data_IF_057511545767
#
_entry.id   IF_057511545767
#
_cell.length_a   1.000
_cell.length_b   1.000
_cell.length_c   1.000
_cell.angle_alpha   90.00
_cell.angle_beta   90.00
_cell.angle_gamma   90.00
#
_symmetry.space_group_name_H-M   'P 1'
#
loop_
_entity.id
_entity.type
_entity.pdbx_description
1 polymer ?
#
# COMPACT_ATOMS: atom_id res chain seq x y z
N UNK A 1 -14.24 10.68 -5.55
CA UNK A 1 -14.31 10.20 -3.97
C UNK A 1 -13.38 10.22 -3.14
N UNK A 2 -12.55 10.62 -1.80
CA UNK A 2 -11.47 10.34 -1.09
C UNK A 2 -12.03 10.45 0.25
N UNK A 3 -11.88 9.29 1.03
CA UNK A 3 -12.14 9.00 2.55
C UNK A 3 -10.85 8.18 3.04
N UNK A 4 -11.21 9.24 4.35
CA UNK A 4 -10.06 9.06 5.09
C UNK A 4 -10.65 9.00 6.92
N UNK A 5 -10.07 7.64 7.15
CA UNK A 5 -10.22 7.32 8.65
C UNK A 5 -9.71 7.97 9.16
N UNK A 6 -10.11 8.57 10.53
CA UNK A 6 -10.01 9.88 11.40
C UNK A 6 -10.75 9.28 12.68
N UNK A 7 -9.59 9.88 13.52
CA UNK A 7 -10.33 8.86 15.41
C UNK A 7 -11.33 8.99 15.51
N UNK A 8 -11.83 10.70 15.12
CA UNK A 8 -13.55 10.97 15.28
C UNK A 8 -14.50 10.16 14.33
N UNK A 9 -13.60 9.38 13.12
CA UNK A 9 -15.05 8.76 12.45
C UNK A 9 -14.67 8.88 11.04
N UNK A 10 -15.21 9.00 9.97
CA UNK A 10 -14.87 8.91 8.36
C UNK A 10 -15.28 10.61 7.47
N UNK A 11 -13.75 11.04 7.27
CA UNK A 11 -14.08 12.15 6.45
C UNK A 11 -14.37 11.73 5.19
N UNK A 12 -15.39 11.85 4.51
CA UNK A 12 -15.20 12.02 2.88
C UNK A 12 -15.01 13.63 2.51
N UNK A 13 -14.44 13.36 1.06
CA UNK A 13 -14.05 14.64 0.57
C UNK A 13 -14.63 14.33 -1.06
N UNK A 14 -15.29 15.10 -1.38
CA UNK A 14 -16.14 14.87 -2.77
C UNK A 14 -16.15 16.42 -3.72
N UNK A 15 -15.69 16.82 -4.65
CA UNK A 15 -16.30 17.96 -5.50
C UNK A 15 -15.57 19.40 -4.58
N UNK A 16 -14.41 19.36 -3.44
CA UNK A 16 -13.87 19.93 -3.32
C UNK A 16 -14.65 20.58 -1.69
N UNK A 17 -15.46 19.38 -1.18
CA UNK A 17 -16.71 19.65 -0.29
C UNK A 17 -16.33 18.15 0.83
N UNK A 18 -16.13 18.79 2.04
CA UNK A 18 -15.98 17.35 2.86
C UNK A 18 -17.00 17.52 3.82
N UNK A 19 -17.46 16.17 4.21
CA UNK A 19 -18.11 15.80 5.02
C UNK A 19 -17.85 14.93 6.29
N UNK A 20 -18.14 15.03 7.78
CA UNK A 20 -18.14 13.77 8.59
C UNK A 20 -18.81 12.86 8.59
N UNK A 21 -18.84 11.61 8.51
CA UNK A 21 -20.07 10.59 9.32
C UNK A 21 -19.25 10.32 10.14
N UNK A 22 -20.22 10.55 11.46
CA UNK A 22 -20.05 10.17 12.85
C UNK A 22 -20.66 8.71 12.89
N UNK A 23 -20.33 7.64 13.59
CA UNK A 23 -20.36 6.86 13.77
C UNK A 23 -20.61 5.60 13.10
N UNK A 24 -20.19 5.78 12.27
CA UNK A 24 -19.49 4.70 11.09
C UNK A 24 -18.56 3.54 11.15
N UNK A 25 -18.98 2.33 11.99
CA UNK A 25 -18.24 1.10 11.76
C UNK A 25 -17.57 1.45 10.52
N UNK A 26 -15.50 1.20 10.43
CA UNK A 26 -14.81 1.73 9.17
C UNK A 26 -14.67 0.18 8.61
N UNK A 27 -15.29 -1.37 8.87
CA UNK A 27 -14.93 -2.80 8.71
C UNK A 27 -16.49 -2.55 8.18
N UNK A 28 -17.45 -2.72 8.47
CA UNK A 28 -18.98 -2.63 7.97
C UNK A 28 -18.67 -1.57 6.55
N UNK A 29 -18.58 -0.02 6.94
CA UNK A 29 -18.00 0.85 6.00
C UNK A 29 -17.81 0.68 4.70
N UNK A 30 -16.43 0.11 4.23
CA UNK A 30 -15.41 -0.34 3.26
C UNK A 30 -15.99 -1.35 3.08
N UNK A 31 -16.75 -2.43 3.56
CA UNK A 31 -16.83 -3.74 3.07
C UNK A 31 -18.46 -3.62 2.17
N UNK A 32 -18.49 -3.09 1.65
CA UNK A 32 -19.50 -2.21 0.59
C UNK A 32 -19.22 -2.45 -0.74
N UNK A 33 -19.57 -3.21 -1.59
CA UNK A 33 -19.78 -3.13 -2.98
C UNK A 33 -19.96 -1.85 -3.47
N UNK A 34 -21.27 -0.93 -3.30
CA UNK A 34 -21.58 0.11 -3.98
C UNK A 34 -20.99 1.22 -2.94
N UNK A 35 -20.27 1.40 -2.14
CA UNK A 35 -19.15 1.89 -1.42
C UNK A 35 -19.83 3.65 -1.62
N UNK A 36 -18.98 3.34 -3.31
CA UNK A 36 -19.21 5.13 -3.84
C UNK A 36 -20.55 5.34 -3.81
N UNK A 37 -21.77 5.07 -3.92
CA UNK A 37 -22.61 5.13 -4.38
C UNK A 37 -23.66 5.38 -3.20
N UNK A 38 -23.18 4.51 -2.15
CA UNK A 38 -23.99 4.72 -1.06
C UNK A 38 -23.38 6.06 -0.02
N UNK A 39 -22.05 5.77 -0.36
CA UNK A 39 -21.44 7.05 0.32
C UNK A 39 -22.11 8.19 -0.44
N UNK A 40 -21.83 8.82 -1.41
CA UNK A 40 -22.76 9.59 -2.23
C UNK A 40 -24.26 9.98 -1.32
N UNK A 41 -25.33 9.31 -1.42
CA UNK A 41 -26.38 9.06 -0.78
C UNK A 41 -26.28 9.53 0.66
N UNK A 42 -25.12 9.59 1.38
CA UNK A 42 -25.19 9.71 2.84
C UNK A 42 -24.58 11.20 2.98
N UNK A 43 -23.70 11.60 2.19
CA UNK A 43 -23.44 13.10 1.47
C UNK A 43 -24.26 13.99 1.20
N UNK A 44 -25.24 13.43 0.38
CA UNK A 44 -26.36 14.24 -0.45
C UNK A 44 -26.92 14.96 1.46
N UNK A 45 -26.95 14.47 2.05
CA UNK A 45 -28.09 14.82 3.39
C UNK A 45 -27.61 15.18 4.36
N UNK A 46 -26.55 15.76 4.58
CA UNK A 46 -25.23 16.41 4.98
C UNK A 46 -24.75 17.55 5.07
N UNK A 47 -24.77 18.74 5.53
CA UNK A 47 -23.88 20.00 5.58
C UNK A 47 -22.20 19.81 5.13
N UNK A 48 -21.80 20.02 4.29
CA UNK A 48 -20.26 20.66 4.41
C UNK A 48 -19.27 21.10 5.78
N UNK A 49 -18.70 20.21 6.33
CA UNK A 49 -17.83 20.99 7.11
C UNK A 49 -16.56 21.57 6.28
N UNK A 50 -16.02 22.68 7.21
CA UNK A 50 -15.47 23.53 7.31
C UNK A 50 -13.66 23.15 7.68
N UNK A 51 -13.52 22.02 8.77
CA UNK A 51 -12.25 22.15 9.83
C UNK A 51 -11.67 20.44 9.09
N UNK A 52 -12.44 19.59 8.06
CA UNK A 52 -12.01 18.68 7.80
C UNK A 52 -10.16 18.83 7.34
N UNK A 53 -9.32 19.97 7.19
CA UNK A 53 -7.94 19.79 6.85
C UNK A 53 -7.47 19.22 8.31
N UNK A 54 -7.94 20.12 9.33
CA UNK A 54 -7.38 20.43 10.83
C UNK A 54 -7.85 18.84 11.06
N UNK A 55 -8.81 18.41 11.01
CA UNK A 55 -9.58 16.96 11.47
C UNK A 55 -8.13 15.66 10.90
N UNK A 56 -8.08 16.00 9.50
CA UNK A 56 -7.67 14.80 9.22
C UNK A 56 -5.93 15.11 9.40
N UNK A 57 -5.00 16.46 9.51
CA UNK A 57 -3.93 16.51 9.94
C UNK A 57 -3.50 16.00 11.26
N UNK A 58 -4.72 15.93 12.30
CA UNK A 58 -4.77 15.79 13.48
C UNK A 58 -4.45 14.25 14.19
N UNK A 59 -5.93 13.46 13.07
CA UNK A 59 -6.75 12.54 13.34
C UNK A 59 -6.63 11.48 12.78
N UNK A 60 -5.86 11.74 11.09
CA UNK A 60 -5.76 10.63 10.73
C UNK A 60 -5.35 9.02 11.25
N UNK A 61 -5.74 8.00 10.58
CA UNK A 61 -5.18 6.86 10.79
C UNK A 61 -5.06 6.23 9.76
N UNK A 62 -4.40 4.94 9.68
CA UNK A 62 -4.02 3.99 8.62
C UNK A 62 -5.65 3.92 8.12
N UNK A 63 -6.00 3.45 6.83
CA UNK A 63 -7.43 3.38 6.28
C UNK A 63 -7.42 1.96 6.38
N UNK A 64 -7.21 1.13 7.32
CA UNK A 64 -7.59 0.13 7.22
C UNK A 64 -7.56 -0.32 9.12
N UNK A 65 -9.04 -1.22 8.87
CA UNK A 65 -9.75 -1.81 10.42
C UNK A 65 -9.15 -2.95 11.03
N UNK A 66 -9.90 -4.17 10.60
CA UNK A 66 -9.72 -5.42 10.48
C UNK A 66 -9.36 -6.30 9.06
N UNK A 67 -9.39 -5.54 8.52
CA UNK A 67 -8.96 -5.85 6.84
C UNK A 67 -7.30 -6.73 7.28
N UNK A 68 -6.78 -7.80 6.21
CA UNK A 68 -5.47 -8.35 6.40
C UNK A 68 -5.02 -7.15 4.77
N UNK A 69 -3.68 -7.65 5.28
CA UNK A 69 -2.83 -6.77 4.06
C UNK A 69 -1.82 -7.73 3.65
N UNK A 70 -2.42 -8.11 1.97
CA UNK A 70 -1.56 -8.94 1.59
C UNK A 70 -0.35 -8.39 0.58
N UNK A 71 0.16 -8.55 -0.37
CA UNK A 71 0.77 -8.24 -1.78
C UNK A 71 1.82 -9.15 -2.45
N UNK A 72 1.68 -8.59 -3.94
CA UNK A 72 2.19 -9.29 -4.96
C UNK A 72 3.43 -8.88 -5.41
N UNK A 73 4.31 -9.61 -5.02
CA UNK A 73 6.07 -9.99 -5.73
C UNK A 73 5.77 -9.51 -7.36
N UNK A 74 7.17 -8.93 -7.67
CA UNK A 74 7.22 -9.22 -9.57
C UNK A 74 6.38 -9.22 -10.70
N UNK A 75 5.42 -7.87 -10.11
CA UNK A 75 4.63 -7.31 -11.19
C UNK A 75 4.89 -6.34 -12.18
N UNK A 76 6.24 -6.04 -11.83
CA UNK A 76 7.50 -4.94 -12.67
C UNK A 76 8.42 -5.36 -13.27
N UNK A 77 8.70 -5.35 -14.70
CA UNK A 77 10.32 -5.92 -15.22
C UNK A 77 11.60 -5.46 -14.31
N UNK A 78 11.52 -4.33 -13.42
CA UNK A 78 12.84 -4.01 -12.30
C UNK A 78 12.60 -4.40 -11.76
N UNK A 79 11.43 -4.91 -11.19
CA UNK A 79 11.41 -5.53 -9.43
C UNK A 79 11.59 -7.00 -9.71
N UNK A 80 11.83 -7.62 -11.20
CA UNK A 80 12.24 -8.95 -11.55
C UNK A 80 13.71 -8.46 -11.64
N UNK A 81 14.06 -8.09 -12.24
CA UNK A 81 16.06 -8.01 -12.53
C UNK A 81 16.30 -7.43 -10.39
N UNK A 82 15.87 -7.08 -9.79
CA UNK A 82 16.57 -6.04 -8.74
C UNK A 82 16.32 -7.88 -7.84
N UNK A 83 15.30 -8.15 -7.64
CA UNK A 83 15.15 -9.95 -7.08
C UNK A 83 16.54 -10.78 -7.31
N UNK A 84 16.36 -10.93 -8.86
CA UNK A 84 17.62 -11.62 -9.76
C UNK A 84 18.90 -11.43 -9.19
N UNK A 85 19.27 -9.90 -8.87
CA UNK A 85 20.11 -9.64 -8.14
C UNK A 85 20.41 -10.07 -6.98
N UNK A 86 20.10 -9.73 -5.94
CA UNK A 86 19.48 -9.65 -4.79
C UNK A 86 19.73 -11.48 -4.38
N UNK A 87 19.41 -12.18 -5.45
CA UNK A 87 19.62 -13.91 -5.33
C UNK A 87 20.35 -13.78 -6.02
N UNK A 88 21.41 -13.95 -6.27
CA UNK A 88 22.48 -14.54 -7.46
C UNK A 88 23.26 -15.17 -6.81
N UNK A 89 23.66 -15.46 -5.37
CA UNK A 89 24.62 -16.39 -4.71
C UNK A 89 23.53 -17.30 -3.95
N UNK A 90 22.27 -17.27 -3.91
CA UNK A 90 21.47 -18.04 -3.01
C UNK A 90 20.91 -19.00 -4.33
N UNK A 91 20.79 -18.82 -5.83
CA UNK A 91 20.48 -19.88 -6.94
C UNK A 91 18.79 -19.22 -7.21
N UNK A 92 18.77 -17.83 -6.36
CA UNK A 92 17.14 -17.76 -6.31
C UNK A 92 16.71 -16.64 -7.66
N UNK A 93 17.52 -16.62 -8.30
CA UNK A 93 17.22 -15.90 -9.81
C UNK A 93 16.48 -16.84 -10.89
N UNK A 94 16.78 -18.00 -10.51
CA UNK A 94 15.19 -18.74 -11.42
C UNK A 94 13.79 -19.01 -11.26
N UNK A 95 13.97 -18.70 -9.61
CA UNK A 95 12.51 -18.25 -9.22
C UNK A 95 11.60 -16.95 -9.98
N UNK A 96 12.11 -16.06 -9.59
CA UNK A 96 11.54 -14.49 -9.65
C UNK A 96 11.50 -14.53 -10.82
N UNK A 97 12.22 -15.01 -12.17
CA UNK A 97 11.76 -15.05 -13.37
C UNK A 97 10.81 -16.16 -13.86
N UNK A 98 10.69 -17.44 -12.98
CA UNK A 98 9.77 -17.91 -13.29
C UNK A 98 8.09 -17.48 -12.71
N UNK A 99 8.11 -16.64 -11.96
CA UNK A 99 7.01 -16.27 -11.50
C UNK A 99 6.44 -14.83 -12.23
N UNK A 100 7.60 -14.26 -13.45
CA UNK A 100 7.20 -12.93 -14.06
C UNK A 100 6.34 -13.97 -15.19
N UNK A 101 6.26 -14.75 -15.55
CA UNK A 101 5.95 -15.43 -16.99
C UNK A 101 4.89 -16.58 -16.37
N UNK A 102 4.89 -16.90 -14.98
CA UNK A 102 3.87 -17.94 -14.88
C UNK A 102 2.28 -17.77 -15.11
N UNK A 103 1.37 -18.06 -14.79
CA UNK A 103 -0.12 -17.88 -14.40
C UNK A 103 -0.48 -17.68 -13.23
N UNK A 104 0.34 -18.67 -12.56
CA UNK A 104 -0.20 -17.92 -10.89
C UNK A 104 1.08 -16.76 -10.71
N UNK A 105 0.45 -15.57 -9.78
CA UNK A 105 1.46 -14.62 -9.28
C UNK A 105 1.84 -15.19 -8.09
N UNK A 106 3.09 -14.39 -7.57
CA UNK A 106 3.26 -14.60 -6.23
C UNK A 106 2.48 -13.75 -5.41
N UNK A 107 1.75 -14.53 -4.09
CA UNK A 107 1.14 -13.63 -3.19
C UNK A 107 1.97 -14.10 -1.88
N UNK A 108 1.83 -12.80 -1.20
CA UNK A 108 2.57 -13.20 0.23
C UNK A 108 1.19 -12.13 1.31
N UNK A 109 1.28 -12.83 2.31
CA UNK A 109 0.93 -12.29 3.84
C UNK A 109 1.47 -11.05 4.37
N UNK A 110 1.03 -9.84 4.16
CA UNK A 110 2.51 -9.08 4.47
C UNK A 110 1.90 -8.49 5.89
N UNK A 111 0.49 -8.03 6.54
CA UNK A 111 0.82 -7.11 7.54
C UNK A 111 -1.36 -7.65 8.28
N UNK A 112 -1.03 -7.47 9.79
CA UNK A 112 -2.12 -7.35 10.39
C UNK A 112 -2.36 -5.95 10.57
N UNK A 113 -3.93 -5.61 11.13
CA UNK A 113 -3.63 -4.07 11.46
C UNK A 113 -2.90 -3.60 12.01
N UNK A 114 -2.38 -4.28 13.44
CA UNK A 114 -1.42 -3.91 14.40
C UNK A 114 0.00 -4.06 14.05
N UNK A 115 0.20 -4.25 12.84
CA UNK A 115 1.37 -4.20 12.07
C UNK A 115 1.47 -2.80 11.17
N UNK A 116 0.83 -2.38 10.94
CA UNK A 116 0.35 -0.85 9.94
C UNK A 116 0.68 0.13 10.49
N UNK A 117 1.11 1.08 9.66
CA UNK A 117 1.01 1.97 10.16
C UNK A 117 0.53 3.16 9.21
N UNK A 118 -0.41 4.31 9.62
CA UNK A 118 -0.47 5.17 8.67
C UNK A 118 0.45 6.65 8.36
N UNK A 119 -0.25 7.26 7.36
CA UNK A 119 0.47 8.66 7.25
C UNK A 119 1.25 9.52 8.62
N UNK A 120 2.11 10.03 8.49
CA UNK A 120 3.00 10.43 9.76
C UNK A 120 3.24 9.79 10.81
N UNK A 121 2.94 8.02 10.57
CA UNK A 121 3.86 7.81 11.70
C UNK A 121 5.03 6.85 11.50
N UNK A 122 5.80 5.92 12.19
CA UNK A 122 6.89 5.02 12.50
C UNK A 122 6.79 4.07 11.77
N UNK A 123 7.40 3.48 10.42
CA UNK A 123 7.88 2.45 9.63
C UNK A 123 9.17 1.90 10.20
N UNK A 124 9.57 0.42 10.47
CA UNK A 124 10.21 0.59 11.39
C UNK A 124 11.20 -0.30 10.06
N UNK A 125 12.53 -0.58 10.24
CA UNK A 125 13.65 -1.77 9.87
C UNK A 125 14.17 -2.79 11.30
N UNK A 126 14.45 -3.94 10.44
CA UNK A 126 14.86 -4.95 11.33
C UNK A 126 16.68 -4.86 12.21
N UNK A 127 16.41 -5.04 12.88
CA UNK A 127 18.03 -4.94 13.65
C UNK A 127 18.60 -6.23 13.19
N UNK A 128 18.11 -6.93 12.66
CA UNK A 128 19.10 -8.13 12.31
C UNK A 128 19.21 -7.60 10.57
N UNK A 129 18.73 -6.98 9.99
CA UNK A 129 18.70 -6.42 8.46
C UNK A 129 19.89 -6.06 8.66
N UNK A 130 20.75 -5.86 7.48
CA UNK A 130 21.50 -4.97 6.80
C UNK A 130 21.24 -4.22 5.57
N UNK A 131 20.12 -4.50 5.15
CA UNK A 131 19.83 -4.11 3.97
C UNK A 131 18.37 -3.93 3.79
N UNK A 132 17.71 -2.98 4.21
CA UNK A 132 16.18 -2.53 4.08
C UNK A 132 15.94 -1.52 3.59
N UNK A 133 14.95 -1.75 2.28
CA UNK A 133 13.85 -0.72 1.65
C UNK A 133 12.34 -0.49 1.20
N UNK A 134 11.84 0.48 1.16
CA UNK A 134 10.82 1.29 1.22
C UNK A 134 10.56 0.42 -0.40
N UNK A 135 9.23 -0.17 -0.46
CA UNK A 135 8.45 -0.77 -1.54
C UNK A 135 7.36 0.08 -1.88
N UNK A 136 6.90 0.90 -2.69
CA UNK A 136 5.83 2.02 -2.93
C UNK A 136 5.01 1.18 -3.67
N UNK A 137 3.87 1.48 -3.12
CA UNK A 137 2.64 0.42 -4.48
C UNK A 137 1.29 0.86 -4.23
N UNK A 138 0.68 1.03 -5.65
CA UNK A 138 -0.18 1.01 -5.47
C UNK A 138 -1.01 0.25 -4.84
N UNK A 139 -2.17 0.51 -4.15
CA UNK A 139 -3.16 -0.77 -2.89
C UNK A 139 -4.15 -0.74 -3.41
N UNK A 140 -4.71 -2.02 -3.56
CA UNK A 140 -6.22 -1.98 -4.09
C UNK A 140 -7.16 -2.61 -2.43
N UNK A 141 -8.30 -1.61 -2.88
CA UNK A 141 -9.15 -2.26 -1.40
C UNK A 141 -10.30 -2.59 -1.85
N UNK A 142 -10.17 -4.10 -1.17
CA UNK A 142 -11.20 -5.08 -1.64
C UNK A 142 -12.29 -5.59 -1.14
N UNK A 143 -13.69 -5.63 -1.67
CA UNK A 143 -14.41 -6.08 0.03
C UNK A 143 -14.25 -7.56 -0.23
N UNK A 144 -15.36 -8.28 0.89
CA UNK A 144 -15.68 -9.45 1.13
C UNK A 144 -15.47 -10.44 0.18
N UNK A 145 -16.54 -10.04 -1.08
CA UNK A 145 -16.78 -10.19 -2.39
C UNK A 145 -15.98 -10.62 -3.21
N UNK A 146 -14.69 -9.88 -3.35
CA UNK A 146 -13.26 -9.65 -3.95
C UNK A 146 -13.63 -8.54 -4.99
N UNK A 147 -14.26 -7.96 -4.07
CA UNK A 147 -14.58 -6.07 -5.60
C UNK A 147 -13.81 -5.65 -5.21
N UNK A 148 -12.98 -4.65 -5.73
CA UNK A 148 -12.33 -3.49 -6.23
C UNK A 148 -13.19 -2.70 -5.99
N UNK A 149 -13.04 -1.63 -4.99
CA UNK A 149 -13.57 -0.37 -4.13
C UNK A 149 -13.20 0.42 -4.60
N UNK A 150 -11.50 0.44 -4.43
CA UNK A 150 -11.10 1.62 -5.07
C UNK A 150 -9.44 1.59 -4.50
N UNK A 151 -8.78 2.23 -4.32
CA UNK A 151 -6.88 2.40 -3.82
C UNK A 151 -6.56 3.26 -2.91
N UNK A 152 -5.51 2.56 -2.54
CA UNK A 152 -4.86 4.00 -1.47
C UNK A 152 -3.56 3.72 -1.62
N UNK A 153 -2.49 4.36 -1.14
CA UNK A 153 -1.11 3.98 -1.49
C UNK A 153 -0.56 2.93 -0.37
N UNK A 154 0.34 2.49 -0.67
CA UNK A 154 0.55 1.20 0.24
C UNK A 154 2.79 1.29 0.50
N UNK A 155 3.02 0.76 1.25
CA UNK A 155 4.65 1.03 1.41
C UNK A 155 5.24 -0.81 1.91
N UNK A 156 5.63 -1.01 1.28
CA UNK A 156 6.10 -3.09 1.67
C UNK A 156 7.10 -2.44 2.42
N UNK A 157 7.38 -2.57 3.40
CA UNK A 157 8.45 -2.28 4.00
C UNK A 157 9.65 -4.12 4.05
N UNK A 158 11.13 -3.71 3.62
CA UNK A 158 11.07 -5.02 2.60
C UNK A 158 12.53 -5.62 3.34
N UNK A 159 13.20 -6.28 3.95
CA UNK A 159 14.85 -6.39 4.74
C UNK A 159 15.09 -7.27 3.86
N UNK A 160 15.64 -7.31 2.57
CA UNK A 160 16.23 -7.42 1.30
C UNK A 160 17.55 -8.61 1.72
N UNK A 161 18.17 -7.65 2.89
CA UNK A 161 19.28 -9.25 3.17
C UNK A 161 18.70 -10.39 3.68
N UNK A 162 18.05 -10.28 4.81
CA UNK A 162 17.19 -11.74 4.69
C UNK A 162 16.44 -12.15 3.95
N UNK A 163 15.81 -11.96 2.65
CA UNK A 163 15.01 -12.33 1.93
C UNK A 163 16.05 -12.60 0.73
N UNK A 164 17.37 -11.99 0.24
CA UNK A 164 18.15 -12.37 -0.40
C UNK A 164 18.91 -14.14 -0.13
N UNK A 165 19.15 -13.82 1.12
CA UNK A 165 20.04 -15.19 1.71
C UNK A 165 19.42 -16.39 1.47
N UNK A 166 18.03 -16.64 1.66
CA UNK A 166 16.68 -17.76 1.70
C UNK A 166 15.42 -16.92 1.46
N UNK A 167 14.90 -17.51 -0.33
CA UNK A 167 13.64 -17.10 0.00
C UNK A 167 12.45 -17.79 0.59
N UNK A 168 12.92 -18.69 1.26
CA UNK A 168 12.50 -19.35 2.50
C UNK A 168 11.74 -18.32 4.12
N UNK A 169 12.87 -17.21 3.64
CA UNK A 169 12.74 -16.13 4.85
C UNK A 169 12.03 -15.08 4.94
N UNK A 170 10.96 -14.69 3.49
CA UNK A 170 10.29 -13.90 2.95
C UNK A 170 9.47 -13.44 3.82
N UNK A 171 9.08 -14.32 4.97
CA UNK A 171 7.65 -14.10 6.03
C UNK A 171 8.34 -13.17 6.89
N UNK A 172 9.62 -13.66 7.25
CA UNK A 172 10.61 -12.56 8.13
C UNK A 172 11.25 -11.57 7.52
N UNK A 173 11.20 -11.09 6.26
CA UNK A 173 11.99 -10.09 5.73
C UNK A 173 10.67 -9.22 5.45
N UNK A 174 9.45 -9.59 5.57
CA UNK A 174 8.26 -9.28 5.35
C UNK A 174 7.17 -8.70 5.95
N UNK A 175 7.54 -9.29 6.89
CA UNK A 175 6.08 -9.35 8.05
C UNK A 175 6.81 -9.21 9.74
N UNK A 176 7.04 -7.67 10.04
CA UNK A 176 7.15 -7.86 11.26
C UNK A 176 6.50 -6.54 12.10
N UNK A 177 6.42 -5.86 13.23
CA UNK A 177 5.95 -4.60 13.73
C UNK A 177 6.72 -3.28 13.19
N UNK A 178 5.75 -2.55 12.22
CA UNK A 178 6.13 -1.38 11.49
C UNK A 178 6.08 -2.04 10.16
N UNK A 179 5.93 -3.22 9.68
CA UNK A 179 6.53 -2.85 8.05
C UNK A 179 5.43 -2.74 7.46
N UNK A 180 4.37 -2.36 7.65
CA UNK A 180 3.63 -2.01 6.41
C UNK A 180 2.91 -0.59 6.85
N UNK A 181 2.81 0.67 5.77
CA UNK A 181 2.37 1.74 5.73
C UNK A 181 1.00 1.40 4.82
N UNK A 182 0.20 2.32 4.68
CA UNK A 182 -1.30 2.42 4.12
C UNK A 182 -1.87 4.12 4.15
N UNK A 183 -2.15 4.66 3.18
CA UNK A 183 -2.61 6.09 3.35
C UNK A 183 -2.41 7.19 2.57
N UNK A 184 -2.75 8.00 2.92
CA UNK A 184 -3.32 8.93 3.79
C UNK A 184 -4.95 8.65 3.64
N UNK A 185 -5.44 8.24 2.46
CA UNK A 185 -7.24 8.07 2.19
C UNK A 185 -7.19 6.80 1.17
N UNK A 186 -8.52 6.48 1.13
CA UNK A 186 -8.93 5.51 -0.03
C UNK A 186 -9.61 6.41 -1.11
N UNK A 187 -9.12 6.40 -2.39
CA UNK A 187 -9.50 6.88 -3.54
C UNK A 187 -10.60 5.68 -3.81
N UNK A 188 -11.95 6.13 -3.44
CA UNK A 188 -13.00 5.32 -4.32
C UNK A 188 -14.09 5.19 -5.63
N UNK A 189 -13.63 4.61 -6.29
CA UNK A 189 -13.92 4.60 -7.50
C UNK A 189 -14.56 3.44 -8.17
N UNK A 190 -15.48 3.51 -9.11
CA UNK A 190 -15.60 2.47 -9.90
C UNK A 190 -14.68 2.38 -10.99
N UNK A 191 -14.11 3.18 -11.40
CA UNK A 191 -13.21 3.42 -12.76
C UNK A 191 -12.10 2.91 -12.47
N UNK A 192 -10.81 2.19 -13.60
CA UNK A 192 -9.72 2.16 -13.52
C UNK A 192 -9.01 3.45 -13.68
N UNK A 193 -8.05 3.73 -12.69
CA UNK A 193 -7.04 4.27 -12.91
C UNK A 193 -6.82 5.05 -14.31
N UNK A 194 -6.21 6.01 -14.70
CA UNK A 194 -5.60 6.40 -15.91
C UNK A 194 -4.29 5.79 -15.87
N UNK A 195 -4.10 5.58 -16.95
CA UNK A 195 -2.72 4.36 -17.11
C UNK A 195 -1.78 5.42 -16.88
N UNK A 196 -2.09 6.88 -17.40
CA UNK A 196 -0.89 7.63 -16.97
C UNK A 196 -0.64 8.12 -15.59
N UNK A 197 -1.12 7.61 -14.64
CA UNK A 197 -0.86 7.77 -13.30
C UNK A 197 0.39 7.13 -12.75
N UNK A 198 1.49 8.16 -12.28
CA UNK A 198 2.27 8.05 -11.31
C UNK A 198 2.56 7.23 -9.90
N UNK A 199 3.54 6.63 -9.43
CA UNK A 199 3.99 6.38 -8.11
C UNK A 199 4.80 7.14 -8.11
N UNK A 200 5.33 8.01 -7.04
CA UNK A 200 6.36 9.20 -7.10
C UNK A 200 7.09 8.37 -5.73
N UNK A 201 8.37 8.04 -5.47
CA UNK A 201 9.34 7.76 -4.13
C UNK A 201 10.15 8.75 -4.05
N UNK A 202 10.43 9.73 -2.58
CA UNK A 202 11.27 10.52 -2.35
C UNK A 202 11.22 10.12 -0.66
N UNK A 203 13.07 10.03 -0.88
CA UNK A 203 13.43 9.54 0.56
C UNK A 203 13.99 10.72 1.08
N UNK A 204 14.11 11.53 2.14
CA UNK A 204 14.47 12.36 2.69
C UNK A 204 15.82 11.68 3.84
N UNK A 205 17.03 12.48 4.09
CA UNK A 205 17.91 12.08 5.70
C UNK A 205 18.42 13.40 5.70
N UNK A 206 18.44 13.73 6.78
CA UNK A 206 19.17 15.02 7.49
C UNK A 206 18.50 15.95 6.65
N UNK A 207 17.30 16.22 6.10
CA UNK A 207 16.87 17.44 5.40
C UNK A 207 17.24 17.56 4.05
N UNK A 208 17.57 16.39 3.61
CA UNK A 208 18.33 16.82 2.18
C UNK A 208 17.52 15.34 1.51
N UNK A 209 17.31 14.99 0.05
CA UNK A 209 16.75 14.12 -0.69
C UNK A 209 18.12 13.19 -0.95
N UNK A 210 17.85 12.18 -0.57
CA UNK A 210 18.64 10.94 -0.69
C UNK A 210 18.64 10.10 -1.86
N UNK A 211 17.44 9.96 -1.97
CA UNK A 211 16.71 8.91 -3.42
C UNK A 211 15.42 9.99 -3.96
N UNK A 212 15.11 9.76 -5.09
CA UNK A 212 13.98 9.84 -5.75
C UNK A 212 13.73 9.27 -7.20
N UNK A 213 12.55 9.00 -7.12
CA UNK A 213 12.69 7.90 -8.63
C UNK A 213 10.43 8.32 -9.22
N UNK A 214 10.44 7.62 -10.27
CA UNK A 214 8.53 7.80 -10.23
C UNK A 214 8.67 6.60 -11.31
N UNK A 215 7.68 5.74 -11.42
CA UNK A 215 7.29 4.99 -12.50
C UNK A 215 5.22 5.31 -12.55
N UNK A 216 5.20 4.97 -13.78
CA UNK A 216 3.84 4.65 -14.27
C UNK A 216 3.27 3.33 -13.50
N UNK A 217 1.86 3.21 -13.44
CA UNK A 217 1.10 2.38 -13.07
C UNK A 217 0.98 1.24 -14.54
N UNK A 218 1.06 1.83 -15.86
CA UNK A 218 1.21 1.35 -16.83
C UNK A 218 2.25 0.18 -17.04
N UNK A 219 3.08 0.42 -16.48
CA UNK A 219 4.24 -0.63 -16.23
C UNK A 219 4.16 -1.79 -15.37
N UNK A 220 2.87 -1.97 -14.71
CA UNK A 220 2.34 -3.27 -13.84
C UNK A 220 2.11 -4.67 -15.15
N UNK A 221 2.55 -5.75 -14.72
CA UNK A 221 2.19 -6.23 -16.30
C UNK A 221 1.00 -7.27 -15.47
N UNK A 222 0.62 -7.25 -14.83
CA UNK A 222 -0.97 -8.44 -14.03
C UNK A 222 -1.81 -7.21 -13.84
N UNK A 223 -2.91 -7.86 -14.88
CA UNK A 223 -3.84 -7.29 -14.32
C UNK A 223 -4.66 -7.10 -12.79
N UNK A 224 -5.16 -6.47 -12.10
CA UNK A 224 -5.52 -6.54 -11.26
C UNK A 224 -7.00 -7.35 -10.47
N UNK A 225 -7.20 -7.80 -11.47
CA UNK A 225 -8.71 -8.62 -10.98
C UNK A 225 -7.83 -10.28 -10.94
N UNK A 226 -7.08 -10.40 -12.11
CA UNK A 226 -6.10 -11.76 -12.01
C UNK A 226 -5.46 -11.48 -10.47
N UNK A 227 -5.08 -10.98 -10.08
CA UNK A 227 -4.16 -10.68 -8.78
C UNK A 227 -5.28 -11.05 -7.50
N UNK A 228 -6.92 -10.33 -7.89
CA UNK A 228 -7.61 -10.15 -6.30
C UNK A 228 -8.29 -12.03 -7.09
N UNK A 229 -8.27 -12.18 -8.42
CA UNK A 229 -8.70 -13.62 -8.03
C UNK A 229 -7.77 -14.92 -7.51
N UNK A 230 -6.90 -14.64 -7.73
CA UNK A 230 -5.88 -15.64 -7.45
C UNK A 230 -5.45 -15.69 -5.74
N UNK A 231 -5.64 -14.41 -4.87
CA UNK A 231 -5.80 -14.09 -3.74
C UNK A 231 -7.38 -14.68 -3.02
N UNK A 232 -8.58 -14.50 -3.80
CA UNK A 232 -9.74 -14.87 -3.09
C UNK A 232 -9.74 -16.56 -3.46
N UNK A 233 -9.31 -17.01 -4.31
CA UNK A 233 -9.41 -18.33 -4.77
C UNK A 233 -8.94 -19.43 -3.44
N UNK A 234 -10.03 -20.32 -3.09
CA UNK A 234 -10.09 -20.83 -1.96
C UNK A 234 -9.76 -20.15 -0.45
N UNK A 235 -9.63 -18.90 -0.48
CA UNK A 235 -9.57 -17.87 0.82
C UNK A 235 -10.71 -16.89 0.51
N UNK A 236 -10.92 -17.28 2.02
CA UNK A 236 -12.06 -15.87 2.45
C UNK A 236 -11.45 -14.88 3.36
N UNK A 237 -12.44 -13.51 3.06
CA UNK A 237 -12.02 -12.69 3.24
C UNK A 237 -13.22 -11.64 3.97
N UNK A 238 -13.61 -11.80 5.29
CA UNK A 238 -14.79 -11.92 5.84
C UNK A 238 -14.93 -10.16 6.10
N UNK A 239 -14.06 -9.16 5.75
CA UNK A 239 -13.76 -8.06 6.20
C UNK A 239 -13.42 -7.41 4.99
N UNK A 240 -13.05 -8.39 4.08
CA UNK A 240 -12.49 -7.43 2.84
C UNK A 240 -10.44 -7.51 3.16
N UNK A 241 -9.84 -6.92 2.09
CA UNK A 241 -8.72 -6.67 1.94
C UNK A 241 -7.69 -5.90 1.61
N UNK A 242 -6.90 -5.75 1.43
CA UNK A 242 -5.99 -4.93 1.11
C UNK A 242 -4.89 -5.34 0.41
N UNK A 243 -4.52 -5.31 -0.87
CA UNK A 243 -3.87 -6.08 -1.60
C UNK A 243 -2.76 -4.84 -2.64
N UNK A 244 -1.16 -4.91 -1.85
CA UNK A 244 0.10 -4.37 -2.50
C UNK A 244 0.24 -4.98 -3.73
N UNK A 245 0.52 -4.03 -4.73
CA UNK A 245 0.29 -4.79 -6.46
C UNK A 245 2.16 -4.66 -6.81
N UNK A 246 2.71 -5.09 -6.12
CA UNK A 246 4.28 -4.74 -6.15
C UNK A 246 4.67 -3.87 -6.47
N UNK A 247 5.84 -3.32 -6.68
CA UNK A 247 6.64 -2.12 -6.80
C UNK A 247 7.22 -2.30 -7.86
N UNK A 248 7.63 -1.20 -8.82
CA UNK A 248 9.00 -1.34 -9.85
C UNK A 248 9.62 -0.09 -9.57
N UNK A 249 9.87 0.63 -8.32
CA UNK A 249 10.77 1.19 -7.87
C UNK A 249 11.80 0.57 -6.83
N UNK A 250 12.94 0.58 -6.99
CA UNK A 250 13.59 -0.31 -6.65
C UNK A 250 15.24 0.18 -6.03
N UNK A 251 15.34 0.70 -5.47
CA UNK A 251 16.53 1.29 -4.79
C UNK A 251 17.47 0.38 -4.90
N UNK A 252 18.90 1.11 -5.22
CA UNK A 252 20.25 0.44 -5.18
C UNK A 252 20.79 -0.42 -4.77
N UNK A 253 21.43 -1.69 -4.99
CA UNK A 253 21.87 -2.30 -3.74
C UNK A 253 22.66 -1.68 -2.72
N UNK A 254 23.23 -0.58 -2.76
CA UNK A 254 23.89 0.08 -2.04
C UNK A 254 22.90 0.94 -0.92
N UNK A 255 22.11 1.35 -1.55
CA UNK A 255 20.87 2.11 -0.87
C UNK A 255 20.42 1.55 0.69
N UNK A 256 20.53 1.99 1.49
CA UNK A 256 19.92 1.14 2.95
C UNK A 256 19.26 2.40 3.61
N UNK A 257 18.10 1.92 4.33
CA UNK A 257 17.44 3.00 5.23
C UNK A 257 17.58 2.64 6.62
N UNK A 258 18.11 4.10 6.83
CA UNK A 258 18.63 4.90 8.33
C UNK A 258 17.71 5.00 9.30
N UNK A 259 17.51 4.95 10.11
CA UNK A 259 16.39 5.52 11.32
C UNK A 259 16.93 7.14 10.97
N UNK A 260 15.34 7.99 11.23
CA UNK A 260 15.52 9.14 10.98
C UNK A 260 15.31 9.27 9.66
N UNK A 261 14.95 8.62 8.57
CA UNK A 261 14.75 9.18 7.07
C UNK A 261 13.01 8.71 7.17
N UNK A 262 12.75 10.27 6.01
CA UNK A 262 11.81 10.56 5.78
C UNK A 262 11.41 9.83 4.34
N UNK A 263 10.55 8.74 4.46
CA UNK A 263 10.10 8.38 3.07
C UNK A 263 8.16 8.52 2.57
N UNK A 264 8.45 9.36 1.60
CA UNK A 264 7.51 10.30 0.90
C UNK A 264 7.09 9.44 -0.57
N UNK A 265 5.77 8.91 -0.41
CA UNK A 265 4.99 7.98 -1.61
C UNK A 265 4.05 9.06 -1.90
N UNK A 266 3.69 9.20 -3.19
CA UNK A 266 3.25 10.11 -3.73
C UNK A 266 2.50 9.24 -5.00
N UNK A 267 1.00 9.43 -5.03
CA UNK A 267 0.40 8.33 -6.24
C UNK A 267 -0.57 9.71 -6.81
N UNK A 268 -0.57 10.12 -7.95
CA UNK A 268 -1.17 10.88 -8.87
C UNK A 268 -2.99 10.95 -8.61
N UNK A 269 -3.44 11.75 -8.26
CA UNK A 269 -5.05 11.46 -7.81
C UNK A 269 -5.18 10.80 -6.41
N UNK A 270 -4.71 10.00 -5.94
CA UNK A 270 -4.40 9.53 -4.61
C UNK A 270 -4.04 10.62 -3.12
N UNK A 271 -2.95 11.19 -3.12
CA UNK A 271 -2.56 11.79 -2.25
C UNK A 271 -1.17 11.17 -1.54
N UNK A 272 -0.59 11.74 -0.94
CA UNK A 272 1.11 11.22 -0.15
C UNK A 272 1.15 10.24 1.47
N UNK A 273 1.55 9.87 1.24
CA UNK A 273 1.68 8.60 2.25
C UNK A 273 3.26 9.15 2.80
N UNK A 274 3.40 9.98 4.25
CA UNK A 274 4.29 10.21 5.04
C UNK A 274 5.09 9.11 5.78
N UNK A 275 6.24 8.50 5.86
CA UNK A 275 6.40 7.77 7.27
C UNK A 275 8.05 8.27 7.48
N UNK A 276 7.88 7.86 8.64
CA UNK A 276 9.89 8.35 9.26
C UNK A 276 9.99 6.66 9.91
N UNK A 277 11.44 6.59 9.30
CA UNK A 277 11.67 5.03 10.08
C UNK A 277 12.35 4.96 11.51
N UNK A 278 11.77 4.00 12.00
CA UNK A 278 12.22 3.89 13.39
C UNK A 278 13.36 2.84 13.71
#
# INVERSE_FOLDING_TARGET
MKIYKIKSGIVVVENNNSYLLENEDWDIFINDDNLLVNTQSKIDRLEPITNAADLIKNEVLAPVGNQEIWASGVTYYNSKLGREEESKEAGGSSFYSKVYVADRPELFFKATPYRTVGSGGQVRKRSDSTWDVPEPELTLVITSTGKIIGYTIGNDMSSRSIEGENPLYLPQAKTYDGCAAVGPCILVTNDALPAVTKIHLKINRNGGSVFEDSIGIDQIKRKFEDLVHYLYLECSFPQGSLLMTGTGIVPSTDFNLASGDEIIITIDGIGTLHNTVA
#
